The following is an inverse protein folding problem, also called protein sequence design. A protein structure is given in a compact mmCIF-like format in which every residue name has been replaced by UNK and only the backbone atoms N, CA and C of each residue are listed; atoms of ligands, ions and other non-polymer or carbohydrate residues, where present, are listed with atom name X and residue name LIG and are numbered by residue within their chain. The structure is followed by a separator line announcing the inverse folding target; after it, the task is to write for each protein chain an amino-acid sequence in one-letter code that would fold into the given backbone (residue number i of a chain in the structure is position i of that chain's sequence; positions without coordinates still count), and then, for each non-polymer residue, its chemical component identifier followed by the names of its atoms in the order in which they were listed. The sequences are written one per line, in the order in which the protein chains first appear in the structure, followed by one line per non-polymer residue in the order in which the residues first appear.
data_IF_067309502737
#
_entry.id   IF_067309502737
#
_cell.length_a   1.000
_cell.length_b   1.000
_cell.length_c   1.000
_cell.angle_alpha   90.00
_cell.angle_beta   90.00
_cell.angle_gamma   90.00
#
_symmetry.space_group_name_H-M   'P 1'
#
loop_
_entity.id
_entity.type
_entity.pdbx_description
1 polymer ?
#
# COMPACT_ATOMS: atom_id res chain seq x y z
N UNK A 1 -9.88 -9.07 -32.85
CA UNK A 1 -8.89 -8.90 -31.53
C UNK A 1 -7.04 -8.85 -31.17
N UNK A 2 -6.84 -9.01 -32.45
CA UNK A 2 -5.17 -9.56 -32.29
C UNK A 2 -4.68 -7.64 -32.33
N UNK A 3 -5.25 -6.47 -33.51
CA UNK A 3 -4.82 -5.45 -32.94
C UNK A 3 -5.15 -4.63 -31.84
N UNK A 4 -6.02 -4.68 -30.97
CA UNK A 4 -6.68 -4.05 -29.90
C UNK A 4 -6.29 -4.55 -28.36
N UNK A 5 -5.31 -6.15 -28.88
CA UNK A 5 -4.34 -6.24 -27.25
C UNK A 5 -3.07 -5.88 -28.28
N UNK A 6 -2.34 -5.73 -28.95
CA UNK A 6 -1.23 -5.13 -29.73
C UNK A 6 -1.28 -4.05 -29.22
N UNK A 7 -2.27 -3.26 -29.23
CA UNK A 7 -2.57 -1.56 -28.47
C UNK A 7 -2.25 -2.05 -27.25
N UNK A 8 -3.19 -2.08 -26.33
CA UNK A 8 -3.11 -1.94 -25.03
C UNK A 8 -1.79 -2.62 -24.61
N UNK A 9 -0.85 -3.96 -25.17
CA UNK A 9 0.31 -4.59 -24.71
C UNK A 9 1.22 -3.20 -24.84
N UNK A 10 1.50 -2.62 -25.76
CA UNK A 10 2.26 -1.51 -26.42
C UNK A 10 2.02 -0.22 -25.10
N UNK A 11 1.31 -0.20 -24.95
CA UNK A 11 0.76 0.74 -24.35
C UNK A 11 1.03 0.46 -22.55
N UNK A 12 0.68 -0.64 -22.46
CA UNK A 12 1.52 -1.44 -21.14
C UNK A 12 2.94 -1.06 -20.81
N UNK A 13 3.59 -1.51 -21.90
CA UNK A 13 5.07 -1.54 -21.99
C UNK A 13 5.64 -0.33 -21.91
N UNK A 14 5.12 0.54 -22.36
CA UNK A 14 5.59 2.22 -22.04
C UNK A 14 5.19 3.00 -20.85
N UNK A 15 4.51 2.20 -20.29
CA UNK A 15 3.74 2.53 -18.86
C UNK A 15 4.91 1.84 -17.98
N UNK A 16 5.21 0.67 -18.16
CA UNK A 16 6.23 0.11 -17.40
C UNK A 16 7.50 0.74 -17.40
N UNK A 17 8.01 0.95 -18.53
CA UNK A 17 9.13 1.51 -18.70
C UNK A 17 9.29 2.98 -18.11
N UNK A 18 7.95 3.69 -18.04
CA UNK A 18 8.26 4.92 -17.30
C UNK A 18 8.29 5.21 -16.04
N UNK A 19 7.30 4.53 -15.58
CA UNK A 19 7.31 3.92 -14.14
C UNK A 19 8.35 3.94 -13.52
N UNK A 20 9.49 2.82 -13.84
CA UNK A 20 11.01 2.56 -13.65
C UNK A 20 12.10 3.91 -13.62
N UNK A 21 11.25 5.18 -14.35
CA UNK A 21 12.25 6.21 -14.57
C UNK A 21 11.58 7.19 -13.78
N UNK A 22 10.46 7.12 -13.54
CA UNK A 22 9.65 8.05 -12.58
C UNK A 22 9.41 7.97 -11.39
N UNK A 23 10.28 6.64 -10.32
CA UNK A 23 10.14 6.16 -9.38
C UNK A 23 8.43 5.19 -8.89
N UNK A 24 8.10 5.28 -10.12
CA UNK A 24 6.39 4.68 -9.61
C UNK A 24 6.54 2.82 -9.52
N UNK A 25 5.61 2.90 -8.73
CA UNK A 25 6.14 1.06 -8.88
C UNK A 25 4.58 0.60 -9.37
N UNK A 26 4.54 -0.25 -10.22
CA UNK A 26 3.35 -0.76 -10.91
C UNK A 26 3.01 -2.17 -10.01
N UNK A 27 1.97 -2.32 -9.98
CA UNK A 27 1.14 -3.85 -9.35
C UNK A 27 0.07 -4.61 -9.63
N UNK A 28 0.17 -5.54 -9.96
CA UNK A 28 -1.50 -6.12 -10.63
C UNK A 28 -1.89 -7.42 -9.09
N UNK A 29 -2.56 -7.88 -9.28
CA UNK A 29 -3.44 -8.98 -8.33
C UNK A 29 -4.24 -8.24 -7.48
N UNK A 30 -5.19 -9.24 -6.81
CA UNK A 30 -6.02 -8.95 -5.44
C UNK A 30 -5.47 -8.94 -4.63
N UNK A 31 -5.32 -9.87 -4.07
CA UNK A 31 -5.09 -10.56 -2.54
C UNK A 31 -3.16 -10.44 -2.60
N UNK A 32 -2.40 -10.95 -3.52
CA UNK A 32 -1.08 -10.67 -3.91
C UNK A 32 -0.93 -9.69 -4.46
N UNK A 33 -0.18 -8.91 -4.09
CA UNK A 33 0.21 -8.14 -5.11
C UNK A 33 1.60 -8.12 -6.07
N UNK A 34 1.48 -8.19 -7.12
CA UNK A 34 2.95 -8.90 -7.80
C UNK A 34 2.84 -7.32 -8.50
N UNK A 35 4.35 -6.90 -8.47
CA UNK A 35 4.89 -6.31 -9.24
C UNK A 35 5.04 -6.45 -10.79
N UNK A 36 4.42 -5.30 -11.22
CA UNK A 36 4.10 -5.11 -12.88
C UNK A 36 6.08 -4.59 -13.55
N UNK A 37 6.19 -5.59 -14.18
CA UNK A 37 7.53 -5.41 -15.03
C UNK A 37 7.56 -5.76 -16.25
N UNK A 38 8.75 -5.55 -16.64
CA UNK A 38 8.76 -5.80 -18.77
C UNK A 38 9.04 -7.43 -18.34
N UNK A 39 9.01 -8.35 -17.36
CA UNK A 39 9.55 -9.94 -17.67
C UNK A 39 8.30 -10.38 -17.50
N UNK A 40 7.32 -9.71 -17.14
CA UNK A 40 6.07 -10.24 -16.32
C UNK A 40 4.97 -9.50 -17.07
N UNK A 41 5.45 -8.35 -17.92
CA UNK A 41 3.87 -8.14 -18.45
C UNK A 41 3.05 -8.57 -19.56
N UNK A 42 3.56 -10.08 -20.39
CA UNK A 42 2.92 -10.97 -20.69
C UNK A 42 1.73 -11.98 -19.74
N UNK A 43 1.85 -12.03 -18.59
CA UNK A 43 1.69 -12.70 -17.53
C UNK A 43 -0.02 -11.85 -17.14
N UNK A 44 -0.17 -10.85 -17.36
CA UNK A 44 -1.34 -9.95 -16.90
C UNK A 44 -2.25 -10.31 -17.93
N UNK A 45 -3.65 -10.85 -17.28
CA UNK A 45 -4.67 -11.15 -18.03
C UNK A 45 -5.75 -9.95 -18.83
N UNK A 46 -5.69 -9.87 -19.99
CA UNK A 46 -6.51 -8.75 -20.51
C UNK A 46 -8.47 -9.25 -20.46
N UNK A 47 -8.59 -8.58 -19.75
CA UNK A 47 -10.55 -8.62 -19.36
C UNK A 47 -11.09 -8.17 -20.52
N UNK A 48 -12.17 -8.30 -20.62
CA UNK A 48 -13.56 -8.15 -21.37
C UNK A 48 -14.11 -6.75 -20.87
N UNK A 49 -13.94 -5.74 -21.25
CA UNK A 49 -14.44 -4.57 -20.65
C UNK A 49 -16.42 -4.41 -21.21
N UNK A 50 -17.05 -3.44 -21.01
CA UNK A 50 -18.38 -3.41 -21.19
C UNK A 50 -18.87 -3.37 -22.81
N UNK A 51 -18.06 -3.06 -23.57
CA UNK A 51 -17.83 -2.56 -25.25
C UNK A 51 -17.92 -4.11 -25.58
N UNK A 52 -18.27 -5.12 -26.42
CA UNK A 52 -18.20 -5.80 -26.98
C UNK A 52 -16.37 -6.39 -27.81
N UNK A 53 -16.23 -4.97 -28.42
CA UNK A 53 -14.96 -4.97 -28.78
C UNK A 53 -14.04 -4.63 -28.51
N UNK A 54 -13.95 -4.44 -27.02
CA UNK A 54 -13.02 -3.87 -26.30
C UNK A 54 -12.47 -4.74 -24.99
N UNK A 55 -11.09 -4.42 -24.95
CA UNK A 55 -10.50 -5.45 -23.22
C UNK A 55 -9.83 -4.23 -22.49
N UNK A 56 -9.69 -4.67 -21.39
CA UNK A 56 -9.01 -3.73 -20.54
C UNK A 56 -7.53 -4.75 -19.73
N UNK A 57 -6.80 -4.09 -19.34
CA UNK A 57 -6.18 -4.46 -18.02
C UNK A 57 -6.06 -3.41 -16.54
N UNK A 58 -6.47 -3.84 -15.40
CA UNK A 58 -6.67 -3.20 -14.44
C UNK A 58 -5.19 -3.48 -13.24
N UNK A 59 -4.14 -2.38 -12.81
CA UNK A 59 -3.18 -2.71 -12.34
C UNK A 59 -3.22 -1.18 -11.11
N UNK A 60 -2.16 -1.13 -10.59
CA UNK A 60 -2.02 -0.08 -9.33
C UNK A 60 -1.07 0.60 -9.68
N UNK A 61 -0.92 2.09 -9.34
CA UNK A 61 0.05 2.67 -9.55
C UNK A 61 0.70 2.86 -8.25
N UNK A 62 1.50 3.13 -7.98
CA UNK A 62 2.03 3.46 -6.25
C UNK A 62 2.87 4.46 -6.44
N UNK A 63 3.24 5.48 -5.93
CA UNK A 63 4.05 6.70 -5.16
C UNK A 63 4.81 5.84 -4.07
N UNK A 64 6.01 5.91 -3.56
CA UNK A 64 6.07 5.96 -2.19
C UNK A 64 6.07 7.10 -1.39
N UNK A 65 5.47 6.75 -0.38
CA UNK A 65 5.66 8.12 0.83
C UNK A 65 6.35 7.64 1.68
N UNK A 66 7.40 8.80 1.99
CA UNK A 66 8.83 8.63 2.87
C UNK A 66 9.23 9.89 3.05
N UNK A 67 9.74 10.28 4.11
CA UNK A 67 10.60 11.40 4.40
C UNK A 67 9.64 12.32 4.51
N UNK A 68 9.69 13.97 3.77
CA UNK A 68 8.97 15.18 3.94
C UNK A 68 7.87 14.96 2.49
N UNK A 69 7.35 13.85 1.84
CA UNK A 69 6.59 13.77 0.93
C UNK A 69 5.37 13.68 1.64
N UNK A 70 3.96 14.65 1.09
CA UNK A 70 3.18 14.58 1.41
C UNK A 70 2.07 13.73 0.72
N UNK A 71 0.72 13.07 1.81
CA UNK A 71 -0.31 12.59 0.42
C UNK A 71 -0.80 12.92 -0.38
N UNK A 72 -0.56 14.59 -0.65
CA UNK A 72 -1.13 15.15 -2.00
C UNK A 72 -0.26 15.50 -2.95
N UNK A 73 0.99 15.37 -2.38
CA UNK A 73 2.33 15.59 -3.89
C UNK A 73 2.69 13.70 -4.31
N UNK A 74 2.13 12.95 -3.11
CA UNK A 74 2.28 11.52 -4.14
C UNK A 74 1.02 11.40 -5.05
N UNK A 75 -0.06 12.13 -4.88
CA UNK A 75 -1.33 11.40 -5.36
C UNK A 75 -0.91 12.57 -6.73
N UNK A 76 -0.31 13.66 -6.93
CA UNK A 76 0.00 14.61 -8.21
C UNK A 76 0.77 13.67 -8.78
N UNK A 77 1.85 13.44 -8.15
CA UNK A 77 2.73 12.00 -8.36
C UNK A 77 2.21 11.14 -9.68
N UNK A 78 1.11 10.40 -9.18
CA UNK A 78 0.36 9.34 -9.28
C UNK A 78 -0.53 9.72 -10.69
N UNK A 79 -1.16 11.09 -10.54
CA UNK A 79 -1.58 11.72 -11.71
C UNK A 79 -0.62 12.21 -12.89
N UNK A 80 0.30 12.93 -12.68
CA UNK A 80 1.01 12.63 -13.53
C UNK A 80 1.31 11.83 -14.53
N UNK A 81 1.88 10.78 -13.20
CA UNK A 81 2.50 9.87 -13.98
C UNK A 81 1.10 8.93 -15.21
N UNK A 82 -0.04 8.89 -15.15
CA UNK A 82 -0.92 8.54 -15.97
C UNK A 82 -1.04 9.43 -17.22
N UNK A 83 -1.00 10.73 -16.70
CA UNK A 83 -1.12 11.79 -17.68
C UNK A 83 0.07 11.58 -18.69
N UNK A 84 1.50 11.04 -18.49
CA UNK A 84 2.62 11.10 -18.92
C UNK A 84 2.17 10.15 -19.99
N UNK A 85 1.87 8.79 -19.91
CA UNK A 85 1.84 7.37 -20.77
C UNK A 85 0.79 7.99 -22.10
N UNK A 86 1.49 8.05 -23.13
CA UNK A 86 0.70 8.22 -24.25
C UNK A 86 -0.22 6.96 -24.51
N UNK A 87 -1.09 7.48 -25.58
CA UNK A 87 -1.99 6.06 -26.44
C UNK A 87 -1.13 5.85 -26.98
N UNK A 88 -1.57 4.85 -27.61
CA UNK A 88 -1.31 3.55 -28.36
C UNK A 88 -2.41 3.02 -29.39
N UNK A 89 -3.06 3.79 -30.31
CA UNK A 89 -3.54 3.23 -31.03
C UNK A 89 -5.25 4.03 -30.59
N UNK A 90 -6.07 2.84 -30.09
CA UNK A 90 -7.27 3.10 -29.63
C UNK A 90 -7.45 2.96 -27.93
N UNK A 91 -5.70 2.34 -27.26
CA UNK A 91 -5.42 1.99 -26.25
C UNK A 91 -5.38 3.66 -25.44
N UNK A 92 -5.80 3.50 -24.28
CA UNK A 92 -5.65 4.53 -23.03
C UNK A 92 -5.66 4.62 -22.23
N UNK A 93 -5.13 5.13 -20.71
CA UNK A 93 -4.96 4.58 -19.64
C UNK A 93 -5.76 5.57 -18.90
N UNK A 94 -6.60 5.75 -18.08
CA UNK A 94 -7.15 6.48 -16.74
C UNK A 94 -7.29 5.76 -15.26
N UNK A 95 -7.13 6.88 -14.61
CA UNK A 95 -7.36 6.31 -13.21
C UNK A 95 -9.13 5.52 -13.09
N UNK A 96 -8.64 4.60 -12.02
CA UNK A 96 -10.00 3.81 -11.53
C UNK A 96 -10.21 4.04 -10.06
N UNK A 97 -11.66 4.21 -9.14
CA UNK A 97 -11.55 4.22 -8.41
C UNK A 97 -10.52 5.38 -7.44
N UNK A 98 -10.62 5.20 -6.19
CA UNK A 98 -10.42 6.34 -5.13
C UNK A 98 -8.97 5.61 -4.47
N UNK A 99 -7.92 6.62 -4.74
CA UNK A 99 -6.72 6.53 -3.56
C UNK A 99 -6.61 5.71 -2.51
N UNK A 100 -5.54 4.92 -1.96
CA UNK A 100 -5.38 4.10 -0.95
C UNK A 100 -3.72 4.04 -0.35
N UNK A 101 -4.06 4.41 1.01
CA UNK A 101 -2.45 3.92 1.83
C UNK A 101 -2.19 2.44 1.76
N UNK A 102 -1.04 2.05 1.43
CA UNK A 102 -0.68 1.14 1.59
C UNK A 102 1.02 0.88 2.83
N UNK A 103 1.58 -0.01 3.11
CA UNK A 103 2.54 -0.22 4.13
C UNK A 103 3.15 -1.20 3.65
N UNK A 104 4.77 -0.90 3.57
CA UNK A 104 5.68 -2.06 3.19
C UNK A 104 6.04 -2.65 4.21
N UNK A 105 6.11 -4.13 4.76
CA UNK A 105 6.59 -4.49 6.00
C UNK A 105 6.40 -4.26 7.82
N UNK A 106 5.20 -4.02 7.66
CA UNK A 106 4.36 -3.43 9.15
C UNK A 106 5.23 -4.43 10.05
N UNK A 107 5.40 -5.10 10.16
CA UNK A 107 6.05 -6.18 11.26
C UNK A 107 7.66 -6.01 11.44
N UNK A 108 7.97 -4.93 10.44
CA UNK A 108 9.77 -4.80 11.26
C UNK A 108 9.10 -3.41 12.06
N UNK A 109 8.10 -2.58 12.33
CA UNK A 109 8.18 -1.44 13.04
C UNK A 109 7.49 -2.15 14.78
N UNK A 110 7.70 -3.62 14.66
CA UNK A 110 7.68 -4.61 15.67
C UNK A 110 7.79 -3.98 17.03
N UNK A 111 8.87 -4.01 17.14
CA UNK A 111 9.60 -3.88 18.06
C UNK A 111 9.54 -2.23 18.42
N UNK A 112 9.62 -1.27 18.14
CA UNK A 112 9.01 -0.46 18.30
C UNK A 112 7.64 -0.14 19.09
N UNK A 113 6.94 -0.66 18.41
CA UNK A 113 5.23 -1.00 19.20
C UNK A 113 5.54 -1.39 20.25
N UNK A 114 6.01 -2.52 20.22
CA UNK A 114 6.41 -3.19 21.86
C UNK A 114 6.84 -2.23 22.65
N UNK A 115 8.09 -1.57 22.47
CA UNK A 115 8.57 -0.59 23.10
C UNK A 115 7.64 0.39 23.99
N UNK A 116 6.47 1.07 23.01
CA UNK A 116 5.56 2.15 23.47
C UNK A 116 4.15 1.41 24.39
N UNK A 117 4.00 0.25 23.83
CA UNK A 117 3.33 -0.50 25.05
C UNK A 117 4.12 -0.74 26.23
N UNK A 118 5.07 -1.27 26.37
CA UNK A 118 5.53 -1.25 27.83
C UNK A 118 5.90 -0.04 28.65
N UNK A 119 6.45 1.27 27.41
CA UNK A 119 6.44 2.47 27.88
C UNK A 119 5.16 2.87 29.28
N UNK A 120 3.87 2.67 28.17
CA UNK A 120 2.62 2.97 28.39
C UNK A 120 2.32 2.13 29.85
N UNK A 121 2.61 0.51 29.92
CA UNK A 121 2.22 -0.32 30.75
C UNK A 121 2.95 0.33 32.02
N UNK A 122 4.37 0.34 32.18
CA UNK A 122 5.16 0.75 33.15
C UNK A 122 4.53 2.57 33.92
N UNK A 123 3.80 3.27 32.85
CA UNK A 123 3.39 4.34 33.15
C UNK A 123 2.29 4.19 34.35
N UNK A 124 1.56 3.28 33.60
CA UNK A 124 0.21 3.22 34.22
C UNK A 124 0.40 2.61 35.66
N UNK A 125 1.36 0.98 35.83
CA UNK A 125 1.09 0.29 37.04
C UNK A 125 2.13 1.60 37.96
N UNK A 126 2.89 2.40 37.38
CA UNK A 126 3.71 3.88 38.63
C UNK A 126 2.76 4.84 39.06
N UNK A 127 1.71 4.91 38.49
CA UNK A 127 0.37 5.39 38.73
C UNK A 127 -0.66 4.93 39.67
N UNK A 128 -0.31 3.85 40.13
CA UNK A 128 -1.43 2.58 40.71
C UNK A 128 -0.58 2.42 42.33
N UNK A 129 0.84 2.45 42.20
CA UNK A 129 1.59 2.59 43.25
C UNK A 129 2.72 1.08 42.97
N UNK A 130 3.74 1.22 44.22
CA UNK A 130 4.70 0.36 43.75
C UNK A 130 4.22 -1.11 43.96
N UNK A 131 3.00 -1.62 44.70
CA UNK A 131 2.32 -2.94 44.95
C UNK A 131 1.82 -3.30 43.52
N UNK A 132 2.26 -2.82 42.22
CA UNK A 132 1.43 -3.10 41.12
C UNK A 132 2.04 -3.01 40.02
N UNK A 133 2.16 -3.81 39.18
CA UNK A 133 2.64 -4.71 38.21
C UNK A 133 1.36 -4.61 36.81
N UNK A 134 2.01 -5.15 35.17
CA UNK A 134 0.69 -4.99 34.37
C UNK A 134 1.21 -6.45 33.71
N UNK A 135 -0.06 -6.71 33.65
CA UNK A 135 -0.29 -8.17 32.60
C UNK A 135 -0.28 -7.33 31.31
N UNK A 136 0.24 -7.87 30.16
CA UNK A 136 0.10 -7.63 28.82
C UNK A 136 -0.33 -9.32 28.10
N UNK A 137 -1.33 -8.98 27.39
CA UNK A 137 -2.19 -9.78 26.37
C UNK A 137 -2.10 -9.28 25.50
N UNK A 138 -1.86 -9.97 24.25
CA UNK A 138 -1.89 -10.08 22.64
C UNK A 138 -0.54 -9.30 21.85
N UNK A 139 0.56 -9.56 22.67
CA UNK A 139 1.56 -9.06 22.06
C UNK A 139 2.63 -9.91 21.07
N UNK A 140 1.56 -11.32 20.83
CA UNK A 140 2.00 -11.85 19.76
C UNK A 140 1.56 -11.98 18.68
N UNK A 141 0.03 -10.84 18.38
CA UNK A 141 -0.45 -10.58 17.30
C UNK A 141 0.33 -9.92 16.52
N UNK A 142 0.03 -10.03 15.33
CA UNK A 142 0.84 -9.27 14.03
C UNK A 142 0.18 -7.80 14.15
N UNK A 143 0.97 -6.76 13.41
CA UNK A 143 1.17 -5.38 13.39
C UNK A 143 -0.02 -5.07 12.53
N UNK A 144 -0.63 -4.45 13.08
CA UNK A 144 -1.39 -3.70 12.20
C UNK A 144 -1.99 -2.28 11.96
N UNK A 145 -2.45 -2.25 10.80
CA UNK A 145 -2.33 -0.30 10.24
C UNK A 145 -3.97 0.06 10.19
N UNK A 146 -3.82 1.35 10.18
CA UNK A 146 -5.09 1.97 9.65
C UNK A 146 -4.52 3.23 9.33
N UNK A 147 -5.24 3.85 7.93
CA UNK A 147 -5.27 5.28 7.74
C UNK A 147 -5.58 6.46 8.79
N UNK A 148 -4.85 7.04 9.51
CA UNK A 148 -4.76 8.02 10.39
C UNK A 148 -4.79 9.66 9.66
N UNK A 149 -4.40 9.60 8.50
CA UNK A 149 -4.66 10.79 8.10
C UNK A 149 -4.18 11.55 6.03
N UNK A 150 -4.02 12.00 5.51
CA UNK A 150 -3.87 12.19 3.98
C UNK A 150 -2.21 11.31 3.35
N UNK A 151 -1.46 11.53 4.38
CA UNK A 151 -0.51 10.36 3.83
C UNK A 151 0.38 9.61 5.06
N UNK A 152 -0.67 9.29 6.15
CA UNK A 152 -0.28 8.92 7.86
C UNK A 152 -1.24 7.73 7.51
N UNK A 153 -0.63 6.94 8.49
CA UNK A 153 -1.28 5.56 8.67
C UNK A 153 -0.60 5.09 10.22
N UNK A 154 -1.74 4.75 11.49
CA UNK A 154 -1.64 4.41 12.44
C UNK A 154 -0.96 2.84 12.47
N UNK A 155 0.08 2.32 12.83
CA UNK A 155 0.36 1.13 13.33
C UNK A 155 0.32 0.48 14.67
N UNK A 156 -0.37 -0.46 15.11
CA UNK A 156 -0.37 -0.93 16.18
C UNK A 156 -0.78 -2.01 16.54
N UNK A 157 -0.05 -2.73 17.44
CA UNK A 157 -0.44 -4.26 17.72
C UNK A 157 -1.80 -4.34 18.54
N UNK A 158 -2.79 -5.25 18.59
CA UNK A 158 -4.16 -5.22 19.30
C UNK A 158 -3.34 -6.03 20.32
N UNK A 159 -3.90 -4.85 21.93
CA UNK A 159 -3.71 -5.68 23.40
C UNK A 159 -4.39 -5.15 24.26
N UNK A 160 -4.51 -5.65 25.15
CA UNK A 160 -4.86 -5.74 26.43
C UNK A 160 -3.93 -5.53 27.37
N UNK A 161 -4.35 -4.28 28.29
CA UNK A 161 -3.30 -4.40 30.19
C UNK A 161 -4.35 -4.08 30.88
N UNK A 162 -4.01 -5.28 31.73
CA UNK A 162 -4.24 -5.62 33.24
C UNK A 162 -3.67 -5.34 33.93
N UNK A 163 -4.17 -4.57 34.97
CA UNK A 163 -2.90 -4.02 36.52
C UNK A 163 -3.21 -5.10 37.55
N UNK A 164 -2.16 -5.62 37.85
CA UNK A 164 -2.52 -6.51 38.99
C UNK A 164 -1.26 -6.25 40.30
N UNK A 165 -1.74 -6.64 41.55
CA UNK A 165 -0.76 -6.76 42.07
C UNK A 165 0.40 -7.39 42.11
N UNK A 166 1.04 -6.95 42.49
CA UNK A 166 2.55 -8.07 42.64
C UNK A 166 2.69 -9.03 43.77
N UNK A 167 3.12 -10.33 42.92
CA UNK A 167 3.28 -11.40 43.95
C UNK A 167 4.12 -10.92 45.56
#
# INVERSE_FOLDING_TARGET
PTQRRREIRAMLADAVRRADWSGMELAYGDYILTRLTAENIEEIDLQRDNRPDSERVVFRVKARLGGTQTGEAAQAQIENYIQSVPEVGRAQMDSWGSSTLSIVGPDSYRSQIAQKIAEDANARAAQMGDNYAVEVEGLNMPVQWARSGPGEVLLYIPYKLTIVPRP
#
